data_IF_811039624976
#
_entry.id   IF_811039624976
#
_cell.length_a   1.000
_cell.length_b   1.000
_cell.length_c   1.000
_cell.angle_alpha   90.00
_cell.angle_beta   90.00
_cell.angle_gamma   90.00
#
_symmetry.space_group_name_H-M   'P 1'
#
loop_
_entity.id
_entity.type
_entity.pdbx_description
1 polymer ?
#
# COMPACT_ATOMS: atom_id res chain seq x y z
N UNK A 1 8.90 61.77 -39.70
CA UNK A 1 7.94 62.13 -38.48
C UNK A 1 6.77 60.85 -38.00
N UNK A 2 7.13 61.29 -36.38
CA UNK A 2 6.76 61.73 -35.37
C UNK A 2 7.60 60.95 -33.91
N UNK A 3 8.33 61.54 -33.16
CA UNK A 3 8.32 61.32 -31.38
C UNK A 3 7.45 60.89 -30.84
N UNK A 4 8.12 59.30 -29.76
CA UNK A 4 8.02 59.66 -28.58
C UNK A 4 6.75 59.55 -27.06
N UNK A 5 6.79 58.86 -26.50
CA UNK A 5 7.41 57.54 -25.33
C UNK A 5 5.96 57.32 -24.74
N UNK A 6 7.21 55.85 -23.84
CA UNK A 6 6.58 55.83 -22.23
C UNK A 6 6.96 54.44 -21.95
N UNK A 7 8.14 54.63 -21.05
CA UNK A 7 8.66 54.29 -19.74
C UNK A 7 7.71 54.15 -18.69
N UNK A 8 8.13 53.12 -17.91
CA UNK A 8 7.84 52.91 -16.58
C UNK A 8 8.14 51.43 -15.95
N UNK A 9 9.52 51.43 -15.67
CA UNK A 9 10.17 50.15 -15.28
C UNK A 9 9.81 50.44 -13.27
N UNK A 10 8.79 49.72 -13.02
CA UNK A 10 8.69 49.78 -11.58
C UNK A 10 9.39 49.06 -10.56
N UNK A 11 10.41 49.60 -9.58
CA UNK A 11 11.41 49.47 -9.01
C UNK A 11 10.80 48.05 -7.68
N UNK A 12 11.82 47.37 -7.08
CA UNK A 12 12.07 46.85 -5.80
C UNK A 12 11.16 47.80 -4.79
N UNK A 13 11.14 47.20 -3.83
CA UNK A 13 11.00 47.12 -2.39
C UNK A 13 10.89 46.31 -1.48
N UNK A 14 12.59 46.33 -0.23
CA UNK A 14 12.30 45.12 0.42
C UNK A 14 12.99 46.28 1.68
N UNK A 15 12.54 46.18 2.58
CA UNK A 15 12.53 46.45 4.12
C UNK A 15 11.03 46.05 5.09
N UNK A 16 11.31 45.55 6.45
CA UNK A 16 11.97 45.23 7.28
C UNK A 16 11.51 44.88 9.02
N UNK A 17 11.47 43.73 9.53
CA UNK A 17 11.11 43.78 10.78
C UNK A 17 10.20 44.15 11.67
N UNK A 18 9.68 43.71 12.51
CA UNK A 18 10.56 43.69 14.07
C UNK A 18 10.61 42.17 14.75
N UNK A 19 11.97 42.30 15.60
CA UNK A 19 12.52 41.22 16.94
C UNK A 19 11.28 41.26 18.39
N UNK A 20 10.80 40.86 18.71
CA UNK A 20 10.49 40.93 20.10
C UNK A 20 11.01 39.70 20.71
N UNK A 21 11.15 39.52 22.18
CA UNK A 21 12.11 39.06 23.07
C UNK A 21 11.62 38.18 24.29
N UNK A 22 12.40 37.44 25.21
CA UNK A 22 12.29 37.12 26.19
C UNK A 22 11.47 35.60 26.83
N UNK A 23 12.42 35.23 27.93
CA UNK A 23 12.67 35.08 28.91
C UNK A 23 13.25 33.37 29.18
N UNK A 24 14.40 32.46 29.82
CA UNK A 24 15.10 32.37 30.92
C UNK A 24 14.37 31.93 32.02
N UNK A 25 14.86 30.25 32.33
CA UNK A 25 14.81 29.92 33.62
C UNK A 25 14.00 29.36 34.32
N UNK A 26 14.84 28.18 35.31
CA UNK A 26 13.92 27.40 36.34
C UNK A 26 13.04 26.21 35.98
N UNK A 27 13.44 25.19 35.89
CA UNK A 27 14.18 24.73 37.53
C UNK A 27 13.09 24.45 38.26
N UNK A 28 12.77 23.17 38.55
CA UNK A 28 12.50 22.35 39.92
C UNK A 28 12.24 21.44 39.87
N UNK A 29 12.98 20.92 40.10
CA UNK A 29 12.82 19.11 40.96
C UNK A 29 11.72 19.15 42.34
N UNK A 30 10.98 18.47 42.41
CA UNK A 30 10.35 18.02 43.80
C UNK A 30 10.21 16.09 43.73
N UNK A 31 11.45 15.12 43.55
CA UNK A 31 11.04 14.62 44.50
C UNK A 31 9.71 13.37 44.87
N UNK A 32 10.24 12.45 44.89
CA UNK A 32 9.68 10.98 44.95
C UNK A 32 8.89 10.55 46.41
N UNK A 33 8.37 9.50 46.91
CA UNK A 33 7.47 8.59 46.61
C UNK A 33 6.39 7.93 47.74
N UNK A 34 5.59 7.55 47.29
CA UNK A 34 4.59 6.96 48.33
C UNK A 34 3.67 5.66 48.12
N UNK A 35 4.11 4.86 48.81
CA UNK A 35 2.69 3.28 48.94
C UNK A 35 3.52 2.97 50.65
N UNK A 36 2.49 2.80 51.46
CA UNK A 36 1.47 1.57 51.30
C UNK A 36 0.46 2.40 51.72
N UNK A 37 -0.80 0.78 51.54
CA UNK A 37 -0.79 -0.11 51.87
C UNK A 37 -2.13 -1.20 51.24
N UNK A 38 -2.53 -2.34 52.38
CA UNK A 38 -3.29 -3.12 51.84
C UNK A 38 -4.76 -2.61 52.18
N UNK A 39 -5.90 -3.25 51.67
CA UNK A 39 -7.23 -3.18 51.77
C UNK A 39 -8.24 -4.71 51.42
N UNK A 40 -8.27 -5.40 52.38
CA UNK A 40 -8.72 -6.70 51.91
C UNK A 40 -10.33 -6.32 52.15
N UNK A 41 -11.57 -5.82 51.78
CA UNK A 41 -12.61 -7.01 51.89
C UNK A 41 -13.24 -7.86 50.86
N UNK A 42 -14.00 -8.96 52.00
CA UNK A 42 -14.70 -9.84 51.66
C UNK A 42 -16.47 -9.03 52.00
N UNK A 43 -17.58 -10.44 51.97
CA UNK A 43 -18.09 -9.61 50.27
C UNK A 43 -19.47 -9.53 50.90
N UNK A 44 -20.12 -8.48 49.62
CA UNK A 44 -21.76 -8.14 49.57
C UNK A 44 -22.15 -8.13 48.19
N UNK A 45 -23.12 -8.59 47.91
CA UNK A 45 -24.10 -9.06 46.80
C UNK A 45 -24.10 -7.97 45.89
N UNK A 46 -24.42 -8.15 44.26
CA UNK A 46 -24.60 -7.52 43.25
C UNK A 46 -24.06 -8.06 41.93
N UNK A 47 -25.07 -8.79 41.56
CA UNK A 47 -25.25 -9.38 40.11
C UNK A 47 -24.83 -8.36 39.13
N UNK A 48 -23.85 -8.24 38.11
CA UNK A 48 -23.59 -7.41 37.24
C UNK A 48 -22.50 -8.21 36.22
N UNK A 49 -23.42 -9.17 35.84
CA UNK A 49 -22.64 -10.15 34.33
C UNK A 49 -22.24 -9.18 33.43
N UNK A 50 -21.15 -9.20 33.20
CA UNK A 50 -20.39 -8.36 32.08
C UNK A 50 -19.06 -9.56 31.23
N UNK A 51 -19.39 -10.25 30.87
CA UNK A 51 -18.46 -11.22 30.51
C UNK A 51 -17.41 -10.59 29.01
N UNK A 52 -16.32 -10.29 29.41
CA UNK A 52 -15.70 -9.84 28.95
C UNK A 52 -14.31 -10.88 28.91
N UNK A 53 -14.69 -11.50 27.46
CA UNK A 53 -14.13 -12.58 27.27
C UNK A 53 -12.93 -12.03 26.68
N UNK A 54 -11.68 -13.54 27.31
CA UNK A 54 -10.42 -13.26 26.92
C UNK A 54 -9.41 -12.89 25.82
N UNK A 55 -8.63 -11.74 25.42
CA UNK A 55 -8.34 -11.46 24.14
C UNK A 55 -7.04 -13.35 24.03
N UNK A 56 -6.95 -14.01 22.84
CA UNK A 56 -5.67 -14.57 21.88
C UNK A 56 -5.66 -15.84 22.67
N UNK A 57 -5.43 -16.74 21.41
CA UNK A 57 -4.78 -18.10 21.51
C UNK A 57 -4.94 -18.28 19.82
N UNK A 58 -3.53 -18.23 19.01
CA UNK A 58 -3.45 -17.90 17.90
C UNK A 58 -3.40 -19.19 17.52
N UNK A 59 -3.62 -19.94 16.26
CA UNK A 59 -3.39 -21.15 16.15
C UNK A 59 -2.43 -20.27 13.94
N UNK A 60 -1.34 -20.69 14.23
CA UNK A 60 -0.81 -20.42 12.98
C UNK A 60 -0.43 -21.54 12.29
N UNK A 61 -1.78 -21.86 11.34
CA UNK A 61 -1.71 -22.76 10.30
C UNK A 61 -0.34 -22.64 9.42
N UNK A 62 0.63 -22.97 9.00
CA UNK A 62 1.80 -22.99 8.37
C UNK A 62 1.57 -23.66 7.38
N UNK A 63 0.73 -23.93 6.57
CA UNK A 63 0.64 -24.79 5.66
C UNK A 63 1.76 -24.75 4.42
N UNK A 64 2.71 -25.54 4.60
CA UNK A 64 4.34 -25.06 3.55
C UNK A 64 3.63 -26.08 2.14
N UNK A 65 2.51 -25.46 1.30
CA UNK A 65 2.36 -26.21 0.08
C UNK A 65 3.68 -26.09 -0.44
N UNK A 66 4.73 -26.35 -1.22
CA UNK A 66 5.56 -26.28 -1.81
C UNK A 66 4.63 -26.60 -3.63
N UNK A 67 4.17 -25.23 -3.68
CA UNK A 67 4.04 -25.05 -4.85
C UNK A 67 4.90 -24.84 -6.10
N UNK A 68 4.97 -26.23 -7.00
CA UNK A 68 5.65 -26.53 -8.26
C UNK A 68 4.99 -25.36 -8.91
N UNK A 69 5.49 -24.09 -9.10
CA UNK A 69 5.55 -23.48 -9.79
C UNK A 69 6.43 -22.53 -10.76
N UNK A 70 7.00 -23.25 -11.33
CA UNK A 70 8.17 -22.66 -11.82
C UNK A 70 7.84 -21.11 -12.93
N UNK A 71 7.84 -19.99 -11.92
CA UNK A 71 7.59 -18.71 -12.38
C UNK A 71 8.99 -18.54 -12.63
N UNK A 72 9.33 -17.53 -13.49
CA UNK A 72 11.17 -16.67 -13.79
C UNK A 72 11.11 -16.09 -12.66
N UNK A 73 12.22 -15.45 -12.31
CA UNK A 73 12.20 -14.58 -11.37
C UNK A 73 11.60 -13.31 -11.31
N UNK A 74 10.80 -13.20 -12.15
CA UNK A 74 10.11 -11.33 -12.62
C UNK A 74 8.76 -11.81 -12.46
N UNK A 75 8.37 -13.11 -12.49
CA UNK A 75 6.60 -13.14 -11.89
C UNK A 75 6.47 -12.53 -11.14
N UNK A 76 4.93 -12.78 -10.78
CA UNK A 76 4.67 -12.07 -9.02
C UNK A 76 4.87 -13.39 -8.01
N UNK A 77 5.08 -12.80 -6.42
CA UNK A 77 5.58 -13.99 -6.11
C UNK A 77 4.54 -14.75 -5.21
N UNK A 78 3.95 -15.50 -6.10
CA UNK A 78 2.41 -16.06 -5.88
C UNK A 78 2.58 -17.27 -4.68
N UNK A 79 3.23 -17.87 -4.59
CA UNK A 79 4.06 -18.89 -2.91
C UNK A 79 3.71 -18.21 -1.85
N UNK A 80 4.64 -16.93 -1.73
CA UNK A 80 4.78 -16.09 -0.82
C UNK A 80 3.50 -15.32 -0.45
N UNK A 81 2.65 -14.91 -1.29
CA UNK A 81 1.60 -14.44 -1.04
C UNK A 81 0.39 -15.10 -0.69
N UNK A 82 0.43 -16.45 -1.18
CA UNK A 82 -0.32 -17.82 -0.90
C UNK A 82 -0.22 -18.49 0.40
N UNK A 83 0.88 -17.86 0.92
CA UNK A 83 1.44 -18.21 2.46
C UNK A 83 1.40 -17.19 3.58
N UNK A 84 1.24 -15.91 3.01
CA UNK A 84 0.95 -15.12 3.72
C UNK A 84 -0.37 -13.71 4.43
N UNK A 85 -0.77 -14.44 2.88
CA UNK A 85 -2.30 -13.67 2.91
C UNK A 85 -3.38 -14.46 2.98
N UNK A 86 -4.41 -14.40 3.56
CA UNK A 86 -5.72 -15.57 3.85
C UNK A 86 -6.46 -15.52 2.18
N UNK A 87 -6.36 -16.63 1.74
CA UNK A 87 -7.15 -17.00 0.62
C UNK A 87 -8.50 -16.60 1.10
N UNK A 88 -9.41 -16.30 -0.34
CA UNK A 88 -11.01 -15.86 -0.03
C UNK A 88 -11.77 -17.44 -0.86
N UNK A 89 -10.61 -18.12 -1.13
CA UNK A 89 -11.54 -20.03 -1.67
C UNK A 89 -11.56 -19.77 -3.14
N UNK A 90 -11.12 -18.41 -4.03
CA UNK A 90 -10.77 -18.15 -5.13
C UNK A 90 -9.62 -18.17 -5.47
N UNK A 91 -9.06 -18.74 -6.35
CA UNK A 91 -7.46 -19.13 -7.22
C UNK A 91 -6.79 -17.81 -7.37
N UNK A 92 -5.90 -17.31 -6.97
CA UNK A 92 -5.34 -16.01 -7.18
C UNK A 92 -5.96 -14.99 -6.54
N UNK A 93 -7.19 -15.13 -5.51
CA UNK A 93 -7.25 -13.94 -4.57
C UNK A 93 -6.87 -14.37 -2.99
N UNK A 94 -6.81 -13.40 -2.67
CA UNK A 94 -6.63 -13.27 -1.25
C UNK A 94 -7.12 -11.92 -0.23
N UNK A 95 -6.87 -11.71 0.88
CA UNK A 95 -6.87 -10.56 1.87
C UNK A 95 -6.46 -10.53 2.78
N UNK A 96 -5.83 -9.36 2.80
CA UNK A 96 -5.23 -8.79 4.64
C UNK A 96 -6.15 -8.42 5.43
N UNK A 97 -7.13 -8.45 6.57
CA UNK A 97 -7.93 -7.61 7.23
C UNK A 97 -7.24 -6.65 8.19
N UNK A 98 -6.51 -6.65 7.73
CA UNK A 98 -5.58 -5.08 8.85
C UNK A 98 -4.93 -3.92 8.24
N UNK A 99 -4.16 -4.56 7.35
CA UNK A 99 -3.48 -3.76 6.41
C UNK A 99 -3.86 -2.93 5.40
N UNK A 100 -3.77 -1.49 4.92
CA UNK A 100 -4.28 -1.04 4.07
C UNK A 100 -3.19 -1.14 2.78
N UNK A 101 -4.12 -0.91 1.75
CA UNK A 101 -3.10 -1.30 0.06
C UNK A 101 -1.80 -0.62 0.25
N UNK A 102 -1.37 0.25 0.48
CA UNK A 102 -0.03 0.56 0.40
C UNK A 102 1.00 0.26 1.24
N UNK A 103 0.48 -0.32 2.75
CA UNK A 103 1.43 -1.58 3.10
C UNK A 103 1.48 -2.55 2.86
N UNK A 104 0.21 -2.94 2.12
CA UNK A 104 0.39 -4.72 1.60
C UNK A 104 1.21 -4.63 0.23
N UNK A 105 1.00 -3.18 -0.49
CA UNK A 105 1.83 -3.21 -1.71
C UNK A 105 3.52 -2.88 -1.84
N UNK A 106 4.03 -2.58 -0.11
CA UNK A 106 4.98 -2.67 0.23
C UNK A 106 5.45 -3.80 0.72
N UNK A 107 5.11 -4.93 1.45
CA UNK A 107 5.16 -6.18 1.62
C UNK A 107 5.68 -6.51 0.35
N UNK A 108 4.57 -7.00 -0.55
CA UNK A 108 5.14 -7.51 -2.20
C UNK A 108 5.80 -7.03 -2.23
N UNK A 109 6.23 -5.95 -2.47
CA UNK A 109 7.63 -5.75 -3.68
C UNK A 109 8.67 -5.38 -2.59
N UNK A 110 8.95 -5.70 -1.17
CA UNK A 110 9.91 -6.40 -0.53
C UNK A 110 10.26 -7.57 -0.67
N UNK A 111 8.98 -8.29 -0.89
CA UNK A 111 9.39 -9.84 -1.13
C UNK A 111 9.95 -10.25 -2.44
N UNK A 112 10.01 -9.36 -3.53
CA UNK A 112 10.00 -8.99 -4.84
C UNK A 112 9.57 -8.42 -5.45
N UNK A 113 10.58 -7.30 -5.92
CA UNK A 113 10.64 -6.22 -6.66
C UNK A 113 9.76 -6.18 -7.94
N UNK A 114 8.36 -5.69 -8.41
CA UNK A 114 7.96 -5.38 -9.36
C UNK A 114 8.56 -4.02 -10.44
N UNK A 115 8.53 -4.95 -11.81
CA UNK A 115 9.03 -4.11 -12.95
C UNK A 115 8.46 -2.57 -13.12
N UNK A 116 6.90 -2.21 -12.49
CA UNK A 116 6.66 -0.78 -12.09
C UNK A 116 5.41 -1.03 -11.25
N UNK A 117 5.09 0.16 -10.85
CA UNK A 117 4.02 0.20 -9.46
C UNK A 117 3.25 1.11 -9.98
N UNK A 118 1.66 1.41 -10.05
CA UNK A 118 0.80 2.85 -9.99
C UNK A 118 -0.08 2.87 -9.05
N UNK A 119 -0.36 3.73 -8.37
CA UNK A 119 -0.78 4.45 -7.04
C UNK A 119 -2.14 5.25 -7.64
N UNK A 120 -3.36 4.62 -7.31
CA UNK A 120 -4.85 4.96 -8.35
C UNK A 120 -6.00 4.79 -7.49
N UNK A 121 -6.36 6.11 -7.47
CA UNK A 121 -7.50 5.83 -6.28
C UNK A 121 -7.89 5.04 -4.68
N UNK A 122 -6.08 4.88 -4.20
CA UNK A 122 -6.32 4.20 -3.11
C UNK A 122 -6.61 2.75 -3.39
N UNK A 123 -6.43 2.65 -4.80
CA UNK A 123 -5.58 0.79 -4.98
C UNK A 123 -3.91 0.78 -5.58
N UNK A 124 -3.09 0.06 -5.54
CA UNK A 124 -2.21 0.26 -5.78
C UNK A 124 -2.25 -1.32 -6.99
N UNK A 125 -1.11 -0.84 -8.11
CA UNK A 125 -0.91 -1.98 -9.04
C UNK A 125 0.50 -2.58 -9.10
N UNK A 126 1.17 -3.56 -8.82
CA UNK A 126 2.36 -3.81 -9.19
C UNK A 126 2.36 -4.64 -10.23
N UNK A 127 3.46 -4.63 -11.17
CA UNK A 127 3.38 -5.40 -12.38
C UNK A 127 4.57 -5.80 -12.46
N UNK A 128 4.88 -7.22 -12.44
CA UNK A 128 5.51 -8.07 -12.87
C UNK A 128 5.56 -8.56 -14.69
N UNK A 129 6.16 -9.40 -15.08
CA UNK A 129 6.72 -9.85 -16.66
C UNK A 129 5.24 -10.34 -17.18
N UNK A 130 4.41 -11.51 -16.38
CA UNK A 130 3.37 -11.79 -16.78
C UNK A 130 2.12 -11.36 -15.99
N UNK A 131 2.02 -11.17 -14.83
CA UNK A 131 0.96 -10.83 -13.84
C UNK A 131 1.08 -9.15 -13.32
N UNK A 132 0.03 -9.17 -13.00
CA UNK A 132 -0.48 -8.35 -12.14
C UNK A 132 -1.01 -8.20 -10.68
N UNK A 133 -0.23 -7.76 -9.38
CA UNK A 133 -1.28 -7.81 -8.29
C UNK A 133 -1.93 -6.55 -8.09
N UNK A 134 -2.88 -6.31 -7.84
CA UNK A 134 -3.87 -5.28 -7.63
C UNK A 134 -4.28 -5.36 -5.98
N UNK A 135 -4.36 -4.45 -5.32
CA UNK A 135 -4.21 -4.19 -4.25
C UNK A 135 -5.53 -2.94 -3.68
N UNK A 136 -6.24 -3.93 -3.60
CA UNK A 136 -7.63 -2.46 -3.35
C UNK A 136 -8.11 -3.07 -2.08
N UNK A 137 -8.53 -1.19 -1.76
CA UNK A 137 -9.14 -1.59 -0.41
C UNK A 137 -10.50 -2.00 0.09
N UNK A 138 -10.62 -2.06 1.03
CA UNK A 138 -11.91 -2.87 1.68
C UNK A 138 -13.17 -2.20 2.61
N UNK A 139 -14.11 -2.00 2.68
CA UNK A 139 -15.16 -1.64 2.99
C UNK A 139 -14.77 -1.28 4.48
N UNK A 140 -14.28 -2.57 5.43
CA UNK A 140 -14.42 -2.99 6.66
C UNK A 140 -13.17 -2.88 7.09
N UNK A 141 -12.30 -2.18 6.32
CA UNK A 141 -10.47 -2.02 6.92
C UNK A 141 -10.09 -3.31 6.19
N UNK A 142 -8.60 -2.93 6.03
CA UNK A 142 -7.80 -4.13 4.96
C UNK A 142 -7.67 -4.04 3.75
N UNK A 143 -7.13 -4.80 2.75
CA UNK A 143 -7.07 -5.03 1.44
C UNK A 143 -7.72 -6.07 0.90
N UNK A 144 -7.68 -6.40 -0.31
CA UNK A 144 -8.12 -7.46 -1.48
C UNK A 144 -6.85 -7.66 -2.17
N UNK A 145 -6.52 -8.76 -2.38
CA UNK A 145 -5.30 -8.86 -3.16
C UNK A 145 -5.67 -10.19 -4.31
N UNK A 146 -5.88 -9.60 -5.63
CA UNK A 146 -5.71 -10.03 -6.75
C UNK A 146 -4.27 -10.24 -7.58
N UNK A 147 -4.49 -11.40 -8.05
CA UNK A 147 -3.20 -11.42 -8.84
C UNK A 147 -3.83 -11.70 -10.23
N UNK A 148 -3.59 -11.03 -11.46
CA UNK A 148 -4.05 -11.25 -12.69
C UNK A 148 -3.02 -11.32 -13.66
N UNK A 149 -3.22 -12.11 -14.76
CA UNK A 149 -2.14 -11.75 -15.98
C UNK A 149 -2.32 -10.86 -16.67
N UNK A 150 -1.20 -9.89 -17.05
CA UNK A 150 -1.09 -8.65 -17.48
C UNK A 150 -2.41 -8.12 -18.50
N UNK A 151 -2.66 -9.16 -19.12
CA UNK A 151 -3.52 -8.84 -20.38
C UNK A 151 -5.01 -8.62 -19.57
N UNK A 152 -5.52 -9.30 -18.70
CA UNK A 152 -6.95 -9.36 -18.23
C UNK A 152 -6.69 -7.93 -17.12
N UNK A 153 -6.07 -7.95 -16.19
CA UNK A 153 -6.03 -6.69 -15.29
C UNK A 153 -5.58 -5.31 -16.40
N UNK A 154 -4.74 -5.26 -17.56
CA UNK A 154 -4.73 -3.97 -17.90
C UNK A 154 -5.87 -3.91 -18.86
N UNK A 155 -6.83 -4.34 -19.10
CA UNK A 155 -8.28 -4.38 -19.32
C UNK A 155 -8.94 -4.10 -18.27
N UNK A 156 -9.41 -4.80 -17.85
CA UNK A 156 -10.03 -4.48 -16.55
C UNK A 156 -10.24 -3.30 -15.80
N UNK A 157 -8.41 -2.50 -15.61
CA UNK A 157 -8.30 -1.89 -15.04
C UNK A 157 -7.51 -0.83 -15.66
N UNK A 158 -8.38 -0.90 -17.21
CA UNK A 158 -7.12 0.00 -17.98
C UNK A 158 -7.41 1.57 -17.78
N UNK A 159 -9.10 2.29 -16.89
CA UNK A 159 -9.25 3.53 -16.44
C UNK A 159 -8.09 3.89 -15.35
N UNK A 160 -7.28 2.89 -14.59
CA UNK A 160 -6.30 3.12 -13.62
C UNK A 160 -4.92 3.01 -14.10
N UNK A 161 -4.33 2.02 -14.73
CA UNK A 161 -2.85 1.95 -15.45
C UNK A 161 -3.11 1.99 -17.18
N UNK A 162 -3.96 2.86 -17.35
CA UNK A 162 -4.21 2.96 -19.19
C UNK A 162 -3.44 3.82 -19.54
N UNK A 163 -2.56 5.06 -18.98
CA UNK A 163 -2.33 5.92 -19.13
C UNK A 163 -0.52 5.44 -19.07
N UNK A 164 -0.49 4.57 -18.16
CA UNK A 164 1.13 4.22 -17.96
C UNK A 164 1.61 2.76 -18.74
N UNK A 165 0.92 2.12 -18.52
CA UNK A 165 1.12 0.42 -18.85
C UNK A 165 0.77 0.24 -20.78
N UNK A 166 1.33 -0.10 -21.44
CA UNK A 166 1.45 -0.44 -22.88
C UNK A 166 0.03 -1.20 -22.70
N UNK A 167 -0.82 -1.80 -24.12
CA UNK A 167 -1.65 -2.45 -24.12
C UNK A 167 -1.34 -4.00 -24.25
N UNK A 168 0.24 -4.44 -24.27
CA UNK A 168 0.66 -5.81 -24.77
C UNK A 168 1.89 -5.50 -24.12
N UNK A 169 2.51 -6.21 -23.35
CA UNK A 169 3.62 -5.81 -22.59
C UNK A 169 4.77 -6.28 -23.86
N UNK A 170 5.99 -5.50 -23.84
CA UNK A 170 6.62 -5.76 -24.44
C UNK A 170 7.62 -6.85 -24.06
N UNK A 171 7.68 -8.26 -24.23
CA UNK A 171 8.49 -8.79 -23.98
C UNK A 171 9.96 -8.86 -24.78
N UNK A 172 10.60 -8.66 -23.93
CA UNK A 172 12.36 -8.16 -24.64
C UNK A 172 12.56 -9.47 -25.14
N UNK A 173 12.19 -9.65 -26.81
CA UNK A 173 12.55 -10.52 -27.47
C UNK A 173 11.93 -10.71 -29.14
N UNK A 174 12.20 -9.70 -29.37
CA UNK A 174 11.99 -10.15 -31.42
C UNK A 174 10.88 -9.56 -31.80
N UNK A 175 9.91 -8.26 -32.13
CA UNK A 175 9.68 -7.85 -33.53
C UNK A 175 10.27 -8.67 -35.02
N UNK A 176 10.31 -9.82 -35.41
CA UNK A 176 10.17 -10.32 -36.92
C UNK A 176 10.05 -11.37 -37.17
N UNK A 177 8.35 -11.49 -38.06
CA UNK A 177 7.88 -12.54 -38.52
C UNK A 177 6.40 -12.38 -37.98
N UNK A 178 5.28 -11.57 -39.25
CA UNK A 178 5.29 -11.49 -39.93
C UNK A 178 4.66 -12.63 -40.38
N UNK A 179 3.39 -12.85 -40.23
CA UNK A 179 2.84 -14.00 -40.43
C UNK A 179 1.15 -13.69 -39.86
N UNK A 180 0.55 -12.36 -40.81
CA UNK A 180 -1.03 -12.37 -41.32
C UNK A 180 -0.89 -13.23 -42.46
N UNK A 181 -2.18 -14.23 -41.94
CA UNK A 181 -2.72 -14.60 -43.17
C UNK A 181 -3.67 -14.04 -43.83
N UNK A 182 -3.43 -12.69 -44.98
CA UNK A 182 -4.76 -12.30 -45.60
C UNK A 182 -5.26 -12.80 -46.40
N UNK A 183 -6.45 -12.27 -46.95
CA UNK A 183 -7.17 -13.05 -48.01
C UNK A 183 -6.26 -13.03 -49.29
N UNK A 184 -6.73 -13.89 -50.11
CA UNK A 184 -5.96 -14.14 -50.88
C UNK A 184 -5.95 -15.50 -51.86
N UNK A 185 -6.66 -15.59 -52.96
CA UNK A 185 -7.78 -16.55 -53.89
C UNK A 185 -7.87 -18.44 -53.24
#
# INVERSE_FOLDING_TARGET
>A
MRRVPGLTRRRHRPRRAPRGPRHHLADLAHVSPGRPDRGNPHPAGGTVIRARTLPAAAVTGALLITGCGGGDDDDAPRAWIAATYESTGTPGRYRDARDAPATVAREISGERRPEDRVDSRGMVFLRYDDDVVVVAPRMTGGSDIDIDDYDEARSHYSGHVGHVWPASPSRGGGDFRGGGPGSGK
#
